data_IF_565190650622
#
_entry.id   IF_565190650622
#
_cell.length_a   1.000
_cell.length_b   1.000
_cell.length_c   1.000
_cell.angle_alpha   90.00
_cell.angle_beta   90.00
_cell.angle_gamma   90.00
#
_symmetry.space_group_name_H-M   'P 1'
#
loop_
_entity.id
_entity.type
_entity.pdbx_description
1 polymer ?
#
# COMPACT_ATOMS: atom_id res chain seq x y z
N UNK A 1 18.58 -15.42 -0.96
CA UNK A 1 18.42 -14.32 -1.32
C UNK A 1 17.29 -13.46 -0.47
N UNK A 2 16.12 -13.08 -1.13
CA UNK A 2 14.96 -12.50 -0.66
C UNK A 2 14.35 -12.81 1.19
N UNK A 3 14.81 -14.27 1.24
CA UNK A 3 14.21 -14.09 2.62
C UNK A 3 15.65 -13.74 3.60
N UNK A 4 16.92 -13.27 2.64
CA UNK A 4 17.71 -12.21 4.17
C UNK A 4 17.42 -11.24 3.74
N UNK A 5 17.15 -10.38 3.05
CA UNK A 5 16.99 -9.18 2.53
C UNK A 5 15.53 -8.93 3.23
N UNK A 6 14.33 -9.58 3.34
CA UNK A 6 13.52 -9.38 4.40
C UNK A 6 13.78 -9.67 5.87
N UNK A 7 14.51 -10.40 6.32
CA UNK A 7 14.93 -10.40 7.73
C UNK A 7 15.66 -9.54 8.29
N UNK A 8 16.36 -8.93 7.37
CA UNK A 8 17.38 -7.39 7.41
C UNK A 8 16.50 -6.49 7.56
N UNK A 9 15.14 -5.92 6.57
CA UNK A 9 14.67 -5.05 6.48
C UNK A 9 13.38 -5.04 7.14
N UNK A 10 12.66 -6.07 6.98
CA UNK A 10 11.04 -6.59 7.65
C UNK A 10 11.05 -7.61 8.61
N UNK A 11 11.89 -7.68 9.46
CA UNK A 11 11.53 -9.13 10.31
C UNK A 11 10.31 -9.66 10.54
N UNK A 12 9.90 -10.91 10.24
CA UNK A 12 8.36 -12.06 10.78
C UNK A 12 7.89 -11.82 9.12
N UNK A 13 7.91 -10.43 8.31
CA UNK A 13 7.59 -10.19 7.26
C UNK A 13 8.07 -10.63 5.94
N UNK A 14 7.62 -11.76 5.35
CA UNK A 14 8.10 -11.93 3.80
C UNK A 14 7.49 -11.26 2.92
N UNK A 15 7.66 -10.11 2.15
CA UNK A 15 7.47 -9.54 1.72
C UNK A 15 8.15 -9.60 -0.26
N UNK A 16 7.68 -9.45 -1.19
CA UNK A 16 7.94 -9.03 -2.67
C UNK A 16 7.67 -8.04 -3.18
N UNK A 17 8.17 -7.55 -3.84
CA UNK A 17 7.92 -6.03 -4.30
C UNK A 17 7.91 -5.99 -6.05
N UNK A 18 6.91 -5.57 -6.71
CA UNK A 18 7.00 -5.66 -8.30
C UNK A 18 7.21 -4.11 -8.76
N UNK A 19 8.12 -3.63 -8.56
CA UNK A 19 8.29 -2.37 -9.82
C UNK A 19 7.98 -2.29 -10.77
N UNK A 20 6.79 -1.23 -11.22
CA UNK A 20 5.60 -1.00 -11.94
C UNK A 20 5.16 -0.10 -12.55
N UNK A 21 5.74 0.64 -13.76
CA UNK A 21 5.20 1.62 -14.18
C UNK A 21 3.80 2.34 -13.90
N UNK A 22 3.28 3.90 -13.52
CA UNK A 22 2.57 4.39 -13.47
C UNK A 22 1.26 3.73 -15.09
N UNK A 23 0.27 3.53 -14.46
CA UNK A 23 -0.43 3.47 -15.75
C UNK A 23 -0.41 1.62 -16.56
N UNK A 24 0.61 0.85 -16.05
CA UNK A 24 1.16 -0.22 -16.83
C UNK A 24 0.08 -1.86 -16.41
N UNK A 25 -0.51 -1.43 -15.59
CA UNK A 25 -1.97 -2.36 -15.15
C UNK A 25 -1.47 -3.02 -13.74
N UNK A 26 -0.92 -2.30 -12.71
CA UNK A 26 -0.87 -2.79 -11.54
C UNK A 26 -2.10 -3.37 -10.86
N UNK A 27 -2.82 -2.62 -10.96
CA UNK A 27 -4.55 -3.34 -10.41
C UNK A 27 -4.80 -4.78 -11.18
N UNK A 28 -4.46 -5.29 -12.31
CA UNK A 28 -4.61 -6.34 -13.52
C UNK A 28 -3.75 -7.47 -12.85
N UNK A 29 -2.22 -6.59 -12.34
CA UNK A 29 -1.21 -8.28 -11.80
C UNK A 29 -1.65 -8.29 -10.19
N UNK A 30 -2.17 -7.68 -9.75
CA UNK A 30 -3.62 -7.43 -8.12
C UNK A 30 -4.46 -8.64 -8.79
N UNK A 31 -5.20 -8.59 -10.02
CA UNK A 31 -6.14 -9.50 -9.78
C UNK A 31 -5.84 -10.90 -10.16
N UNK A 32 -4.90 -10.99 -11.19
CA UNK A 32 -3.80 -12.04 -11.46
C UNK A 32 -3.26 -12.83 -9.90
N UNK A 33 -2.62 -11.90 -9.10
CA UNK A 33 -2.25 -12.50 -7.91
C UNK A 33 -3.59 -13.32 -7.43
N UNK A 34 -4.71 -12.59 -7.18
CA UNK A 34 -6.08 -13.20 -6.28
C UNK A 34 -6.48 -14.34 -6.78
N UNK A 35 -6.24 -14.06 -8.28
CA UNK A 35 -7.08 -15.47 -9.02
C UNK A 35 -6.07 -16.79 -8.92
N UNK A 36 -4.98 -16.36 -8.80
CA UNK A 36 -3.96 -17.58 -8.92
C UNK A 36 -3.52 -18.60 -7.51
N UNK A 37 -4.07 -17.60 -6.53
CA UNK A 37 -4.20 -18.02 -5.24
C UNK A 37 -5.42 -18.32 -5.04
N UNK A 38 -6.43 -18.10 -5.16
CA UNK A 38 -8.14 -18.52 -4.67
C UNK A 38 -8.35 -20.22 -5.77
N UNK A 39 -7.99 -20.04 -7.00
CA UNK A 39 -8.29 -20.95 -7.66
C UNK A 39 -7.16 -22.42 -7.00
N UNK A 40 -6.08 -21.86 -6.83
CA UNK A 40 -5.03 -23.07 -6.55
C UNK A 40 -5.41 -23.54 -5.12
N UNK A 41 -5.82 -22.42 -4.47
CA UNK A 41 -6.27 -23.25 -2.66
C UNK A 41 -7.43 -24.00 -2.67
N UNK A 42 -8.70 -23.23 -3.95
CA UNK A 42 -9.77 -24.55 -4.23
C UNK A 42 -9.39 -25.32 -4.74
N UNK A 43 -8.35 -26.05 -5.62
CA UNK A 43 -8.09 -27.18 -6.45
C UNK A 43 -7.34 -28.07 -5.12
N UNK A 44 -6.83 -27.16 -4.35
CA UNK A 44 -6.09 -28.11 -2.94
C UNK A 44 -5.81 -27.48 -1.93
N UNK A 45 -7.07 -27.48 -0.92
CA UNK A 45 -7.21 -26.97 0.24
C UNK A 45 -6.05 -27.30 1.53
N UNK A 46 -5.25 -28.32 0.80
CA UNK A 46 -4.88 -28.36 1.93
C UNK A 46 -3.05 -27.98 1.73
N UNK A 47 -2.83 -27.20 0.27
CA UNK A 47 -1.92 -26.90 0.17
C UNK A 47 -1.51 -25.53 0.97
N UNK A 48 -0.15 -25.39 1.74
CA UNK A 48 -0.05 -24.25 2.49
C UNK A 48 0.06 -22.93 1.92
N UNK A 49 0.52 -23.07 0.83
CA UNK A 49 1.12 -22.16 -0.22
C UNK A 49 0.07 -21.05 -0.81
N UNK A 50 -1.08 -21.38 -0.53
CA UNK A 50 -2.32 -20.86 -1.01
C UNK A 50 -3.09 -20.21 -0.32
N UNK A 51 -3.97 -18.86 -0.66
CA UNK A 51 -4.94 -18.77 0.46
C UNK A 51 -6.41 -18.07 -0.71
N UNK A 52 -6.96 -17.88 0.12
CA UNK A 52 -8.62 -17.81 -0.51
C UNK A 52 -8.94 -16.09 -0.19
N UNK A 53 -8.19 -15.83 0.73
CA UNK A 53 -8.17 -14.87 2.10
C UNK A 53 -7.09 -13.75 1.70
N UNK A 54 -7.61 -12.26 1.43
CA UNK A 54 -6.47 -11.25 1.45
C UNK A 54 -7.42 -9.94 2.05
N UNK A 55 -6.14 -9.00 2.17
CA UNK A 55 -6.05 -7.87 3.19
C UNK A 55 -5.48 -7.04 2.06
N UNK A 56 -5.76 -5.53 1.14
CA UNK A 56 -5.50 -4.66 0.40
C UNK A 56 -5.56 -3.66 1.36
N UNK A 57 -4.35 -3.39 0.83
CA UNK A 57 -3.98 -2.10 1.98
C UNK A 57 -3.34 -0.67 0.93
N UNK A 58 -4.44 0.24 1.36
CA UNK A 58 -3.66 1.96 0.30
C UNK A 58 -3.58 2.85 0.95
N UNK A 59 -2.79 3.70 0.23
CA UNK A 59 -2.15 4.71 1.36
C UNK A 59 -3.65 6.02 1.13
N UNK A 60 -4.69 5.94 0.25
CA UNK A 60 -5.51 7.21 0.27
C UNK A 60 -6.97 6.42 0.44
N UNK A 61 -8.18 6.86 1.02
CA UNK A 61 -9.50 6.43 0.75
C UNK A 61 -10.15 6.33 -0.98
N UNK A 62 -9.43 7.79 -1.74
CA UNK A 62 -9.80 7.37 -2.80
C UNK A 62 -9.18 6.15 -3.87
N UNK A 63 -8.02 6.03 -3.28
CA UNK A 63 -6.71 4.93 -4.01
C UNK A 63 -8.00 3.60 -3.49
N UNK A 64 -8.19 3.21 -2.52
CA UNK A 64 -8.81 2.49 -1.95
C UNK A 64 -10.46 2.20 -2.69
N UNK A 65 -11.11 3.15 -2.81
CA UNK A 65 -12.88 3.11 -3.80
C UNK A 65 -12.65 2.75 -4.74
N UNK A 66 -11.28 3.10 -5.93
CA UNK A 66 -11.18 2.43 -6.96
C UNK A 66 -10.65 1.40 -7.17
N UNK A 67 -10.01 0.46 -5.89
CA UNK A 67 -9.70 -0.88 -6.27
C UNK A 67 -10.78 -1.67 -6.15
N UNK A 68 -11.73 -1.39 -5.41
CA UNK A 68 -13.53 -2.40 -5.52
C UNK A 68 -13.54 -3.34 -6.98
N UNK A 69 -12.96 -2.96 -8.10
CA UNK A 69 -12.57 -3.53 -8.94
C UNK A 69 -11.73 -4.95 -8.77
N UNK A 70 -11.34 -5.00 -8.03
CA UNK A 70 -10.45 -6.90 -7.37
C UNK A 70 -11.66 -7.38 -6.42
N UNK A 71 -12.85 -6.95 -6.83
CA UNK A 71 -13.68 -7.90 -5.56
C UNK A 71 -14.39 -8.55 -6.66
N UNK A 72 -14.76 -10.14 -6.80
CA UNK A 72 -15.33 -11.00 -8.19
C UNK A 72 -16.77 -10.51 -8.09
N UNK A 73 -17.29 -10.06 -6.83
CA UNK A 73 -18.53 -9.53 -7.19
C UNK A 73 -18.77 -8.12 -7.29
N UNK A 74 -18.28 -7.40 -7.52
CA UNK A 74 -18.31 -6.12 -8.14
C UNK A 74 -18.84 -6.22 -9.88
N UNK A 75 -19.67 -5.85 -10.19
CA UNK A 75 -20.20 -5.74 -11.44
C UNK A 75 -19.37 -5.27 -12.70
N UNK A 76 -17.80 -3.80 -12.00
CA UNK A 76 -17.13 -3.52 -12.70
C UNK A 76 -15.71 -4.45 -12.75
N UNK A 77 -15.93 -5.82 -12.42
CA UNK A 77 -14.46 -5.85 -11.61
C UNK A 77 -13.75 -6.41 -12.96
N UNK A 78 -12.17 -6.69 -12.11
CA UNK A 78 -11.20 -6.75 -13.84
C UNK A 78 -10.82 -7.95 -14.02
N UNK A 79 -11.57 -9.19 -13.42
CA UNK A 79 -11.49 -10.63 -13.88
C UNK A 79 -12.12 -10.29 -14.59
N UNK A 80 -13.64 -9.96 -15.91
CA UNK A 80 -13.82 -9.99 -16.47
C UNK A 80 -13.86 -9.00 -17.37
N UNK A 81 -13.76 -7.35 -16.55
CA UNK A 81 -13.07 -6.67 -17.59
C UNK A 81 -12.03 -6.58 -18.75
N UNK A 82 -11.07 -7.56 -17.89
CA UNK A 82 -9.80 -7.58 -18.86
C UNK A 82 -9.09 -8.85 -18.96
N UNK A 83 -10.52 -9.91 -19.13
CA UNK A 83 -10.45 -11.28 -19.44
C UNK A 83 -9.40 -12.10 -18.71
N UNK A 84 -9.20 -11.65 -17.47
CA UNK A 84 -7.79 -12.42 -16.60
C UNK A 84 -8.58 -13.78 -16.42
N UNK A 85 -9.85 -14.02 -16.53
CA UNK A 85 -9.88 -15.77 -16.25
C UNK A 85 -10.98 -16.16 -17.22
N UNK A 86 -11.58 -17.06 -17.21
CA UNK A 86 -12.95 -17.35 -17.87
C UNK A 86 -14.05 -17.49 -17.14
N UNK A 87 -15.21 -17.44 -17.79
CA UNK A 87 -16.36 -16.62 -17.08
C UNK A 87 -16.92 -18.30 -16.05
N UNK A 88 -16.29 -19.14 -16.15
CA UNK A 88 -16.59 -20.77 -15.59
C UNK A 88 -15.92 -20.43 -14.25
N UNK A 89 -15.02 -20.11 -14.06
CA UNK A 89 -14.14 -19.78 -13.04
C UNK A 89 -14.03 -18.46 -11.80
N UNK A 90 -15.62 -17.65 -12.55
CA UNK A 90 -15.78 -16.56 -11.54
C UNK A 90 -16.81 -16.87 -10.70
N UNK A 91 -17.60 -17.94 -10.59
CA UNK A 91 -18.04 -18.39 -9.57
C UNK A 91 -17.22 -19.00 -7.77
N UNK A 92 -16.17 -19.49 -8.75
CA UNK A 92 -15.14 -20.25 -7.58
C UNK A 92 -14.01 -19.08 -7.37
N UNK A 93 -13.84 -18.07 -7.62
CA UNK A 93 -13.49 -16.79 -7.54
C UNK A 93 -14.21 -15.93 -6.68
N UNK A 94 -15.59 -15.96 -6.71
CA UNK A 94 -16.39 -15.10 -5.80
C UNK A 94 -16.51 -15.77 -4.23
N UNK A 95 -15.59 -17.07 -4.31
CA UNK A 95 -15.45 -17.74 -2.62
C UNK A 95 -14.37 -16.55 -1.76
N UNK A 96 -13.25 -16.02 -2.48
CA UNK A 96 -12.59 -14.92 -2.08
C UNK A 96 -13.18 -14.46 -1.29
N UNK A 97 -12.42 -13.89 0.26
CA UNK A 97 -12.79 -13.35 1.36
C UNK A 97 -11.45 -12.11 1.22
N UNK A 98 -11.79 -11.02 0.73
CA UNK A 98 -10.96 -9.79 0.41
C UNK A 98 -11.65 -8.58 1.08
N UNK A 99 -10.98 -7.98 1.44
CA UNK A 99 -10.66 -6.46 2.22
C UNK A 99 -10.09 -5.85 1.99
N UNK A 100 -10.19 -4.52 1.46
CA UNK A 100 -9.63 -3.22 1.12
C UNK A 100 -9.81 -2.33 2.33
N UNK A 101 -8.51 -1.76 2.33
CA UNK A 101 -8.62 -0.77 3.84
C UNK A 101 -7.95 -0.01 3.29
N UNK A 102 -7.56 1.25 4.03
CA UNK A 102 -6.62 2.37 4.06
C UNK A 102 -5.63 2.31 5.06
N UNK A 103 -4.61 2.49 4.68
CA UNK A 103 -3.54 2.10 6.18
C UNK A 103 -3.81 3.21 7.12
N UNK A 104 -4.70 4.45 7.11
CA UNK A 104 -5.18 4.59 8.58
C UNK A 104 -6.20 4.16 9.01
N UNK A 105 -6.92 2.61 8.45
CA UNK A 105 -7.54 1.93 9.84
C UNK A 105 -6.68 1.12 10.13
N UNK A 106 -5.83 1.36 10.65
CA UNK A 106 -4.30 0.72 11.31
C UNK A 106 -4.28 1.77 12.48
N UNK A 107 -4.63 2.45 12.54
CA UNK A 107 -4.01 3.51 14.07
C UNK A 107 -5.79 2.92 14.73
N UNK A 108 -4.72 2.79 16.18
CA UNK A 108 -5.87 2.67 17.37
C UNK A 108 -6.34 3.50 18.08
N UNK A 109 -8.01 3.36 17.74
CA UNK A 109 -9.08 3.92 18.39
C UNK A 109 -8.93 3.89 19.66
N UNK A 110 -9.64 5.46 20.45
CA UNK A 110 -9.72 5.23 21.63
C UNK A 110 -11.41 4.53 22.23
N UNK A 111 -11.19 3.67 22.86
CA UNK A 111 -12.37 3.01 23.32
C UNK A 111 -13.70 3.74 24.18
N UNK A 112 -13.34 4.73 24.55
CA UNK A 112 -14.16 5.54 25.29
C UNK A 112 -14.55 6.98 24.41
N UNK A 113 -15.31 7.79 24.18
CA UNK A 113 -15.30 9.23 23.57
C UNK A 113 -15.72 9.80 25.14
N UNK A 114 -14.72 10.25 25.87
CA UNK A 114 -14.88 11.02 27.06
C UNK A 114 -14.17 12.48 26.98
N UNK A 115 -14.30 13.29 27.68
CA UNK A 115 -13.37 14.29 28.21
C UNK A 115 -12.05 14.26 28.74
N UNK A 116 -11.40 14.62 28.87
CA UNK A 116 -9.96 14.96 29.45
C UNK A 116 -10.02 14.62 30.78
N UNK A 117 -10.65 15.15 31.55
CA UNK A 117 -11.15 14.95 32.41
C UNK A 117 -11.80 13.76 33.20
N UNK A 118 -12.73 13.14 32.61
CA UNK A 118 -13.18 11.53 32.85
C UNK A 118 -12.46 10.90 32.54
N UNK A 119 -11.43 10.95 31.50
CA UNK A 119 -10.27 9.84 31.34
C UNK A 119 -9.34 9.71 32.37
N UNK A 120 -9.02 10.75 32.79
CA UNK A 120 -7.86 10.88 33.78
C UNK A 120 -8.22 10.24 35.39
N UNK A 121 -9.53 10.32 35.01
CA UNK A 121 -10.25 9.85 36.54
C UNK A 121 -10.50 8.47 36.51
N UNK A 122 -10.60 8.16 35.10
CA UNK A 122 -10.95 6.48 34.47
C UNK A 122 -9.99 5.52 34.46
N UNK A 123 -8.69 6.38 34.52
CA UNK A 123 -7.25 5.61 34.25
C UNK A 123 -6.85 5.76 35.48
N UNK A 124 -7.33 6.09 36.77
CA UNK A 124 -7.01 5.66 38.31
C UNK A 124 -7.89 4.39 38.69
N UNK A 125 -9.25 4.17 38.24
CA UNK A 125 -10.32 3.13 38.48
C UNK A 125 -9.98 2.06 37.75
N UNK A 126 -9.42 1.94 36.55
CA UNK A 126 -8.98 0.10 35.70
C UNK A 126 -7.67 0.45 35.43
N UNK A 127 -7.35 -0.99 35.41
CA UNK A 127 -5.95 -1.06 34.69
C UNK A 127 -5.90 -1.30 32.98
N UNK A 128 -7.29 -1.08 32.59
CA UNK A 128 -7.12 -1.26 31.31
C UNK A 128 -6.90 0.19 30.48
N UNK A 129 -6.00 0.57 28.97
CA UNK A 129 -5.79 1.17 28.04
C UNK A 129 -7.34 1.65 27.53
N UNK A 130 -7.16 2.81 27.82
CA UNK A 130 -8.54 3.44 27.16
C UNK A 130 -9.00 3.40 26.00
N UNK A 131 -7.16 2.96 25.13
CA UNK A 131 -7.09 2.80 23.49
C UNK A 131 -6.90 1.50 23.37
N UNK A 132 -7.56 1.44 21.68
CA UNK A 132 -7.68 -0.47 21.46
C UNK A 132 -5.78 -1.13 21.59
N UNK A 133 -6.25 -1.58 21.76
CA UNK A 133 -4.99 -2.91 21.70
C UNK A 133 -4.65 -3.32 20.41
N UNK A 134 -3.56 -3.40 19.81
CA UNK A 134 -3.06 -3.65 18.60
C UNK A 134 -4.07 -5.45 18.15
N UNK A 135 -4.30 -5.97 19.09
CA UNK A 135 -5.53 -7.61 18.55
C UNK A 135 -6.74 -7.02 18.56
N UNK A 136 -7.03 -5.30 19.19
CA UNK A 136 -8.12 -5.41 19.18
C UNK A 136 -8.68 -4.28 17.89
N UNK A 137 -7.66 -4.12 17.10
CA UNK A 137 -7.34 -3.16 16.25
C UNK A 137 -7.69 -3.50 14.54
N UNK A 138 -7.05 -4.87 15.53
CA UNK A 138 -6.71 -6.12 13.99
C UNK A 138 -8.04 -6.68 13.72
N UNK A 139 -9.18 -6.92 14.85
CA UNK A 139 -10.66 -7.51 14.99
C UNK A 139 -11.25 -6.57 13.96
N UNK A 140 -11.13 -5.34 14.30
CA UNK A 140 -11.80 -4.31 14.09
C UNK A 140 -11.50 -4.22 12.53
N UNK A 141 -10.16 -4.07 12.03
CA UNK A 141 -10.18 -4.09 10.50
C UNK A 141 -10.30 -4.83 9.27
N UNK A 142 -10.15 -6.38 10.48
CA UNK A 142 -10.30 -7.58 9.75
C UNK A 142 -11.34 -8.67 10.33
N UNK A 143 -12.81 -7.71 10.73
CA UNK A 143 -13.54 -8.54 11.13
C UNK A 143 -13.96 -9.54 10.09
N UNK A 144 -14.54 -9.13 8.53
CA UNK A 144 -15.07 -9.83 7.47
C UNK A 144 -14.55 -11.49 7.69
N UNK A 145 -12.69 -11.29 7.56
CA UNK A 145 -12.41 -12.31 7.64
C UNK A 145 -12.82 -13.21 8.10
N UNK A 146 -13.54 -13.11 9.46
CA UNK A 146 -13.84 -14.23 10.36
C UNK A 146 -12.50 -14.75 11.26
N UNK A 147 -13.04 -16.36 11.14
CA UNK A 147 -11.98 -17.08 11.64
C UNK A 147 -10.85 -17.61 10.29
N UNK A 148 -10.58 -16.79 9.70
CA UNK A 148 -9.16 -16.86 8.43
C UNK A 148 -8.10 -16.29 9.12
N UNK A 149 -6.91 -17.76 8.79
CA UNK A 149 -6.04 -17.53 8.72
C UNK A 149 -4.80 -17.36 7.69
N UNK A 150 -3.91 -16.64 8.19
CA UNK A 150 -2.73 -17.07 7.31
C UNK A 150 -2.74 -16.34 5.74
N UNK A 151 -3.51 -15.12 6.17
CA UNK A 151 -3.65 -14.51 5.06
C UNK A 151 -2.80 -13.72 3.65
N UNK A 152 -3.19 -13.38 2.59
CA UNK A 152 -1.85 -12.37 1.95
C UNK A 152 -2.01 -11.06 1.84
N UNK A 153 -1.44 -10.31 1.71
CA UNK A 153 -1.69 -8.84 2.05
C UNK A 153 -1.24 -8.34 0.43
N UNK A 154 -2.11 -7.67 0.09
CA UNK A 154 -1.33 -6.84 -1.30
C UNK A 154 -1.00 -5.00 -1.03
N UNK A 155 -0.08 -4.80 -0.81
CA UNK A 155 -0.18 -2.89 -0.53
C UNK A 155 -0.10 -2.66 -2.14
N UNK A 156 -0.61 -1.41 -2.40
CA UNK A 156 -0.88 -0.48 -3.22
C UNK A 156 -0.12 0.70 -2.71
N UNK A 157 1.17 0.65 -4.02
CA UNK A 157 1.71 2.27 -3.75
C UNK A 157 3.02 2.14 -1.98
N UNK A 158 3.15 1.13 -1.85
CA UNK A 158 4.02 0.18 -1.13
C UNK A 158 5.29 0.87 -0.53
N UNK A 159 5.73 1.93 -1.98
CA UNK A 159 6.40 2.98 -0.93
C UNK A 159 6.18 4.13 0.04
N UNK A 160 5.33 3.68 0.46
CA UNK A 160 4.51 4.49 1.99
C UNK A 160 4.89 3.36 3.17
N UNK A 161 5.18 2.51 2.93
CA UNK A 161 5.25 1.03 3.46
C UNK A 161 6.69 0.44 3.75
N UNK A 162 7.91 1.17 4.66
CA UNK A 162 8.63 0.57 5.20
C UNK A 162 9.14 0.99 6.12
N UNK A 163 10.01 0.58 7.10
CA UNK A 163 10.51 0.64 8.34
C UNK A 163 11.85 1.20 8.29
N UNK A 164 11.57 2.35 8.76
CA UNK A 164 13.26 3.13 9.02
C UNK A 164 14.35 2.83 9.55
N UNK A 165 15.51 2.90 8.85
CA UNK A 165 16.36 1.64 9.40
C UNK A 165 17.52 2.57 10.64
N UNK A 166 17.44 1.90 11.59
CA UNK A 166 18.09 2.14 13.06
C UNK A 166 19.49 2.42 12.68
N UNK A 167 20.08 3.30 13.10
CA UNK A 167 21.65 3.86 12.76
C UNK A 167 21.54 4.03 11.06
N UNK A 168 20.75 4.76 10.46
CA UNK A 168 21.00 4.89 8.97
C UNK A 168 21.47 6.45 8.79
N UNK A 169 21.39 6.68 7.63
CA UNK A 169 21.33 8.15 7.23
C UNK A 169 20.74 9.30 8.03
N UNK A 170 20.98 10.03 8.65
CA UNK A 170 21.03 11.09 9.31
C UNK A 170 21.46 12.48 8.60
N UNK A 171 19.60 12.79 7.84
CA UNK A 171 20.03 14.18 6.69
C UNK A 171 18.84 14.66 7.68
N UNK A 172 20.00 16.62 7.83
CA UNK A 172 18.85 17.48 8.66
C UNK A 172 18.18 18.23 7.27
N UNK A 173 17.07 17.91 7.68
CA UNK A 173 16.20 18.48 7.06
C UNK A 173 15.72 19.90 7.55
N UNK A 174 15.23 20.66 7.17
CA UNK A 174 14.82 22.13 7.62
C UNK A 174 13.22 22.61 6.48
N UNK A 175 12.59 23.12 7.66
CA UNK A 175 11.22 23.95 7.51
C UNK A 175 10.42 23.19 6.85
N UNK A 176 9.52 23.18 5.94
CA UNK A 176 8.69 22.49 5.05
C UNK A 176 8.99 21.02 4.94
N UNK A 177 10.40 20.64 4.21
CA UNK A 177 11.31 19.48 4.07
C UNK A 177 10.73 18.84 5.34
N UNK A 178 11.36 19.11 6.00
CA UNK A 178 11.72 18.08 7.74
C UNK A 178 10.43 17.72 8.38
N UNK A 179 9.37 18.53 8.18
CA UNK A 179 7.38 18.80 8.38
C UNK A 179 7.25 17.18 7.58
N UNK A 180 7.00 17.40 6.27
CA UNK A 180 6.91 16.06 5.14
C UNK A 180 8.08 14.96 5.35
N UNK A 181 8.64 15.09 5.31
CA UNK A 181 9.10 13.78 6.20
C UNK A 181 9.09 12.84 7.39
N UNK A 182 8.27 14.23 8.69
CA UNK A 182 8.35 13.50 9.66
C UNK A 182 7.30 13.22 9.32
N UNK A 183 5.91 13.41 8.83
CA UNK A 183 4.74 13.39 8.15
C UNK A 183 4.79 11.91 7.65
N UNK A 184 5.45 11.33 6.67
CA UNK A 184 5.89 10.17 6.02
C UNK A 184 6.32 9.33 6.80
N UNK A 185 7.27 9.68 7.56
CA UNK A 185 7.89 8.70 8.43
C UNK A 185 6.97 8.29 9.61
N UNK A 186 5.64 8.84 10.09
CA UNK A 186 4.59 8.39 10.72
C UNK A 186 3.46 7.72 10.12
N UNK A 187 3.32 8.16 8.92
CA UNK A 187 2.62 7.47 7.87
C UNK A 187 2.87 5.77 7.69
N UNK A 188 4.30 5.57 7.41
CA UNK A 188 5.16 4.63 7.18
C UNK A 188 4.86 3.59 8.57
N UNK A 189 5.66 4.33 9.47
CA UNK A 189 5.27 3.55 10.92
C UNK A 189 3.77 2.95 11.15
N UNK A 190 2.60 3.51 10.89
CA UNK A 190 1.52 3.43 11.38
C UNK A 190 1.29 2.16 9.95
N UNK A 191 1.28 2.15 8.90
CA UNK A 191 0.83 1.15 7.95
C UNK A 191 1.94 -0.26 8.67
N UNK A 192 3.54 -0.24 8.59
CA UNK A 192 4.26 -1.36 8.51
C UNK A 192 3.77 -1.80 9.81
N UNK A 193 3.83 -0.98 11.17
CA UNK A 193 3.21 -1.61 12.85
C UNK A 193 1.49 -2.58 12.19
N UNK A 194 0.95 -2.25 11.42
CA UNK A 194 -0.65 -2.20 11.36
C UNK A 194 -0.24 -4.13 10.63
N UNK A 195 0.76 -4.05 9.59
CA UNK A 195 0.90 -5.29 9.10
C UNK A 195 1.64 -6.57 9.98
N UNK A 196 2.33 -5.65 11.12
CA UNK A 196 2.72 -6.80 11.87
C UNK A 196 2.02 -7.28 13.11
N UNK A 197 0.88 -6.10 13.13
CA UNK A 197 -0.21 -6.59 14.28
C UNK A 197 -0.77 -7.64 13.90
N UNK A 198 -1.17 -7.22 12.39
CA UNK A 198 -2.23 -8.19 11.67
C UNK A 198 -1.22 -9.94 11.34
N UNK A 199 -0.06 -9.68 10.95
CA UNK A 199 0.93 -11.50 11.16
C UNK A 199 1.00 -11.85 12.67
N UNK A 200 0.63 -11.37 13.57
CA UNK A 200 0.75 -11.84 14.93
C UNK A 200 -0.27 -12.19 15.32
N UNK A 201 -1.91 -11.44 15.26
CA UNK A 201 -2.71 -11.81 15.41
C UNK A 201 -3.61 -13.18 14.48
N UNK A 202 -3.48 -12.54 13.43
CA UNK A 202 -4.01 -13.90 12.05
C UNK A 202 -3.18 -14.79 11.27
N UNK A 203 -2.12 -13.88 10.88
CA UNK A 203 -1.08 -14.69 10.64
C UNK A 203 -1.18 -14.09 9.23
N UNK A 204 0.27 -13.90 8.56
CA UNK A 204 0.52 -13.39 6.91
C UNK A 204 1.36 -14.38 6.55
N UNK A 205 0.87 -14.95 4.79
CA UNK A 205 1.95 -15.94 4.05
C UNK A 205 2.85 -15.35 3.34
N UNK A 206 2.49 -14.19 2.91
CA UNK A 206 3.29 -13.15 1.71
C UNK A 206 2.43 -11.88 2.22
N UNK A 207 3.18 -11.18 1.65
CA UNK A 207 3.04 -9.63 1.54
C UNK A 207 3.49 -9.29 -0.30
N UNK A 208 2.43 -8.61 -0.81
CA UNK A 208 2.59 -8.09 -2.42
C UNK A 208 2.94 -6.72 -2.39
N UNK A 209 3.72 -6.09 -2.50
CA UNK A 209 4.20 -4.96 -2.65
C UNK A 209 4.33 -4.09 -4.22
N UNK A 210 2.89 -3.51 -4.52
CA UNK A 210 3.06 -3.12 -5.75
C UNK A 210 3.27 -1.53 -5.87
N UNK A 211 4.19 -1.12 -6.21
CA UNK A 211 4.83 0.45 -6.93
C UNK A 211 5.19 0.47 -8.07
N UNK A 212 4.87 2.27 -8.05
CA UNK A 212 5.80 2.42 -9.62
C UNK A 212 7.50 2.95 -8.88
N UNK A 213 7.32 3.25 -7.76
CA UNK A 213 8.38 3.81 -6.96
C UNK A 213 8.54 3.14 -5.66
N UNK A 214 9.26 1.79 -5.81
CA UNK A 214 9.70 0.98 -4.43
C UNK A 214 10.90 1.21 -4.31
N UNK A 215 11.48 2.18 -3.65
CA UNK A 215 12.37 2.90 -3.62
C UNK A 215 12.24 4.09 -2.09
N UNK A 216 13.29 4.06 -1.19
CA UNK A 216 13.48 4.72 0.11
C UNK A 216 13.36 6.21 -0.11
N UNK A 217 12.40 6.95 0.46
CA UNK A 217 12.95 8.51 0.63
C UNK A 217 13.50 8.91 1.52
N UNK A 218 13.92 10.22 0.94
CA UNK A 218 14.74 11.15 2.06
C UNK A 218 14.56 10.93 3.33
N UNK A 219 15.54 10.87 4.49
CA UNK A 219 14.76 10.75 5.80
C UNK A 219 14.43 9.31 5.80
N UNK A 220 14.37 8.47 5.02
CA UNK A 220 14.08 6.64 5.87
C UNK A 220 15.11 6.00 6.84
N UNK A 221 16.21 7.02 6.56
CA UNK A 221 17.63 6.01 7.20
C UNK A 221 18.20 5.24 6.06
N UNK A 222 17.59 5.06 4.94
CA UNK A 222 17.94 4.65 3.56
C UNK A 222 18.38 5.75 2.48
N UNK A 223 19.83 5.87 1.68
CA UNK A 223 20.09 6.40 0.39
C UNK A 223 19.34 6.46 -0.24
N UNK A 224 18.57 7.61 -0.24
CA UNK A 224 17.66 8.38 -1.30
C UNK A 224 17.97 7.49 -2.65
N UNK A 225 16.79 7.00 -2.71
CA UNK A 225 16.46 6.33 -4.24
C UNK A 225 17.25 5.27 -4.10
N UNK A 226 17.31 4.33 -3.52
CA UNK A 226 17.57 2.65 -2.99
C UNK A 226 16.54 2.01 -3.13
N UNK A 227 16.24 1.09 -4.06
CA UNK A 227 15.01 0.22 -4.32
C UNK A 227 15.11 -0.74 -3.01
N UNK A 228 13.63 -0.88 -2.52
CA UNK A 228 13.58 -1.87 -1.60
C UNK A 228 14.44 -3.25 -2.01
N UNK A 229 15.17 -4.02 -1.00
CA UNK A 229 15.77 -5.02 -1.47
C UNK A 229 15.31 -6.73 -1.76
N UNK A 230 13.46 -6.38 -1.42
CA UNK A 230 12.89 -7.03 -1.93
C UNK A 230 12.61 -7.44 -3.31
N UNK A 231 12.50 -6.23 -3.70
CA UNK A 231 12.07 -5.68 -5.15
C UNK A 231 12.73 -7.38 -6.30
N UNK A 232 12.00 -8.05 -6.62
CA UNK A 232 11.74 -8.72 -7.28
C UNK A 232 11.69 -9.06 -9.00
N UNK A 233 10.71 -7.76 -9.44
CA UNK A 233 10.52 -7.50 -11.09
C UNK A 233 10.81 -5.68 -10.93
N UNK A 234 11.05 -5.76 -11.73
CA UNK A 234 11.52 -4.23 -12.00
C UNK A 234 10.77 -3.93 -13.56
N UNK A 235 9.66 -3.77 -13.87
CA UNK A 235 9.23 -2.64 -15.09
C UNK A 235 9.03 -1.23 -14.93
N UNK A 236 9.84 -0.30 -15.33
CA UNK A 236 10.05 0.54 -15.71
C UNK A 236 9.38 1.79 -16.12
N UNK A 237 9.20 3.17 -16.22
CA UNK A 237 8.44 3.86 -17.09
C UNK A 237 9.04 4.01 -18.71
N UNK A 238 10.33 3.67 -18.98
CA UNK A 238 11.07 3.57 -20.32
C UNK A 238 10.29 1.84 -20.93
N UNK A 239 10.60 1.00 -20.23
CA UNK A 239 10.18 -0.17 -20.87
C UNK A 239 9.15 -0.27 -21.01
N UNK A 240 7.90 0.42 -19.61
CA UNK A 240 6.41 0.92 -20.55
C UNK A 240 6.25 1.38 -21.59
N UNK A 241 6.63 2.83 -22.11
CA UNK A 241 7.02 3.69 -23.20
C UNK A 241 7.44 2.72 -24.07
N UNK A 242 8.69 2.15 -24.43
CA UNK A 242 8.76 1.14 -25.26
C UNK A 242 8.01 0.06 -25.68
N UNK A 243 7.34 -0.03 -25.12
CA UNK A 243 6.31 -1.31 -25.22
C UNK A 243 4.87 -0.49 -25.36
N UNK A 244 4.68 0.61 -26.29
CA UNK A 244 3.56 0.76 -25.92
C UNK A 244 2.46 1.03 -25.12
N UNK A 245 2.45 0.41 -24.07
CA UNK A 245 1.64 0.29 -22.85
C UNK A 245 1.04 1.79 -21.86
N UNK A 246 2.35 2.68 -22.14
CA UNK A 246 1.55 3.79 -21.81
C UNK A 246 2.16 5.27 -22.20
N UNK A 247 1.68 6.20 -22.20
CA UNK A 247 1.69 7.25 -23.16
C UNK A 247 3.11 8.19 -23.04
N UNK A 248 3.68 8.36 -23.88
CA UNK A 248 5.07 9.12 -23.82
C UNK A 248 4.42 10.75 -23.25
N UNK A 249 5.08 11.13 -21.85
CA UNK A 249 4.69 12.20 -21.80
C UNK A 249 5.90 13.50 -22.14
N UNK A 250 4.82 14.20 -23.03
CA UNK A 250 5.82 15.67 -23.32
C UNK A 250 6.33 16.65 -22.85
N UNK A 251 7.34 17.01 -22.17
CA UNK A 251 7.21 18.67 -22.00
C UNK A 251 7.32 19.72 -23.02
N UNK A 252 6.40 20.70 -23.31
CA UNK A 252 6.36 21.50 -24.16
C UNK A 252 7.66 22.28 -24.25
N UNK A 253 8.42 22.66 -25.59
CA UNK A 253 9.24 23.04 -25.46
C UNK A 253 9.41 24.60 -26.58
N UNK A 254 8.07 24.59 -26.88
CA UNK A 254 8.08 25.78 -27.75
C UNK A 254 6.56 26.36 -27.68
N UNK A 255 5.94 27.07 -28.24
CA UNK A 255 4.59 27.83 -27.93
C UNK A 255 4.38 28.65 -28.94
N UNK A 256 3.53 28.67 -30.13
CA UNK A 256 3.03 29.95 -30.42
C UNK A 256 2.55 31.40 -30.48
N UNK A 257 2.58 31.41 -29.16
CA UNK A 257 2.19 32.71 -28.28
C UNK A 257 3.38 33.68 -28.42
N UNK A 258 3.54 34.44 -29.40
CA UNK A 258 4.16 35.74 -29.54
C UNK A 258 4.79 36.14 -28.12
N UNK A 259 4.86 35.68 -27.11
CA UNK A 259 4.96 36.49 -25.78
C UNK A 259 6.01 36.22 -24.86
N UNK A 260 7.25 35.44 -25.22
CA UNK A 260 8.22 34.97 -24.73
C UNK A 260 9.02 34.04 -25.16
N UNK A 261 10.55 33.23 -25.10
CA UNK A 261 11.25 32.20 -25.60
C UNK A 261 10.66 30.55 -24.73
N UNK A 262 9.98 31.11 -23.74
CA UNK A 262 9.51 30.06 -23.39
C UNK A 262 8.23 29.44 -23.60
N UNK A 263 6.96 28.38 -23.35
CA UNK A 263 6.02 28.18 -23.19
C UNK A 263 5.03 29.19 -22.31
N UNK A 264 4.15 29.42 -22.42
CA UNK A 264 3.34 30.10 -21.37
C UNK A 264 3.47 29.54 -19.84
N UNK A 265 2.58 28.24 -20.12
CA UNK A 265 2.58 27.52 -18.78
C UNK A 265 3.65 26.57 -18.10
N UNK A 266 4.71 26.62 -18.68
CA UNK A 266 5.99 26.16 -18.73
C UNK A 266 6.51 26.40 -16.86
N UNK A 267 6.13 27.15 -16.40
CA UNK A 267 6.81 27.15 -14.95
C UNK A 267 5.34 27.70 -14.19
N UNK A 268 3.99 27.59 -14.48
CA UNK A 268 2.50 27.35 -14.00
C UNK A 268 2.67 27.35 -12.31
N UNK A 269 3.62 26.10 -12.23
CA UNK A 269 3.06 25.79 -10.89
C UNK A 269 4.25 26.53 -9.77
N UNK A 270 4.88 27.05 -10.17
CA UNK A 270 6.45 28.25 -9.64
C UNK A 270 5.36 29.37 -9.39
N UNK A 271 4.16 29.46 -10.01
CA UNK A 271 3.63 30.73 -10.07
C UNK A 271 2.61 30.77 -9.28
N UNK A 272 2.16 30.05 -9.23
CA UNK A 272 0.99 29.73 -8.64
C UNK A 272 0.85 28.88 -7.31
N UNK A 273 1.85 28.22 -6.80
CA UNK A 273 1.75 27.39 -5.77
C UNK A 273 1.49 28.28 -4.23
N UNK A 274 2.10 29.40 -4.11
CA UNK A 274 1.82 30.20 -2.93
C UNK A 274 0.31 30.75 -2.61
N UNK A 275 -0.31 30.58 -4.21
CA UNK A 275 -1.77 31.08 -3.90
C UNK A 275 -2.92 30.49 -3.87
N UNK A 276 -2.43 28.85 -4.32
CA UNK A 276 -3.37 27.28 -4.03
C UNK A 276 -3.83 27.58 -2.52
N UNK A 277 -4.73 26.85 -2.02
CA UNK A 277 -5.57 26.28 -0.64
C UNK A 277 -4.18 25.50 0.20
N UNK A 278 -3.94 25.69 0.87
CA UNK A 278 -3.22 24.82 1.70
C UNK A 278 -4.09 23.39 2.38
#
# INVERSE_FOLDING_TARGET
ELRRANEDANPELFRIAFKMATGSGKTVVMAMLIAWHVLNKLANRQDARFTDTFLIVTPGITIRDRLRVLLPNDPQNYYQQRDVLPTEWMTELAKAKIIITNFHAFMQRELVNAGKLTKSILRHGETDSLTETPDQMVRRVCRELGNKRNIIIINDEAHHCYRRRAGGEEVKLVGDERKEAEKREEEARVWISGLEAVKKKIGIKAIYDLSATPFFLRGSGYPEATLFPWVVSDFSLIDAIECGIVKVPRVPVADDSMRGELPTYRSIWLHIRDGLPK
#
